data_IF_756970938986
#
_entry.id   IF_756970938986
#
_cell.length_a   1.000
_cell.length_b   1.000
_cell.length_c   1.000
_cell.angle_alpha   90.00
_cell.angle_beta   90.00
_cell.angle_gamma   90.00
#
_symmetry.space_group_name_H-M   'P 1'
#
loop_
_entity.id
_entity.type
_entity.pdbx_description
1 polymer ?
#
# COMPACT_ATOMS: atom_id res chain seq x y z
N UNK A 1 -28.63 -50.54 37.22
CA UNK A 1 -27.68 -50.26 36.32
C UNK A 1 -27.20 -49.08 36.62
N UNK A 2 -26.20 -48.65 37.04
CA UNK A 2 -25.84 -47.32 37.91
C UNK A 2 -24.31 -47.37 37.53
N UNK A 3 -23.87 -46.56 36.58
CA UNK A 3 -22.16 -46.00 36.10
C UNK A 3 -22.26 -45.52 35.12
N UNK A 4 -22.62 -44.02 34.91
CA UNK A 4 -21.46 -43.22 34.19
C UNK A 4 -21.64 -41.55 33.51
N UNK A 5 -21.66 -40.78 35.41
CA UNK A 5 -21.44 -39.68 35.66
C UNK A 5 -20.07 -38.73 35.77
N UNK A 6 -19.20 -39.82 35.88
CA UNK A 6 -17.82 -39.29 36.40
C UNK A 6 -17.13 -38.99 35.39
N UNK A 7 -16.92 -39.02 33.98
CA UNK A 7 -16.33 -38.71 33.25
C UNK A 7 -16.73 -37.27 32.75
N UNK A 8 -17.56 -36.45 32.83
CA UNK A 8 -17.77 -35.42 32.31
C UNK A 8 -17.44 -34.49 33.40
N UNK A 9 -16.62 -34.38 34.64
CA UNK A 9 -16.96 -33.41 35.37
C UNK A 9 -15.29 -32.83 35.50
N UNK A 10 -14.46 -33.78 35.15
CA UNK A 10 -12.89 -34.11 34.54
C UNK A 10 -12.23 -32.97 33.94
N UNK A 11 -13.23 -33.28 32.99
CA UNK A 11 -12.71 -32.22 31.14
C UNK A 11 -12.80 -30.42 31.89
N UNK A 12 -13.84 -30.01 32.97
CA UNK A 12 -14.17 -28.58 33.00
C UNK A 12 -13.33 -28.25 34.34
N UNK A 13 -12.90 -28.85 34.59
CA UNK A 13 -11.72 -28.34 36.30
C UNK A 13 -10.17 -28.12 35.48
N UNK A 14 -10.06 -28.72 34.09
CA UNK A 14 -8.84 -28.46 33.33
C UNK A 14 -9.20 -27.16 33.03
N UNK A 15 -9.86 -26.25 32.02
CA UNK A 15 -10.28 -25.62 31.57
C UNK A 15 -10.02 -24.37 32.27
N UNK A 16 -10.56 -24.24 33.72
CA UNK A 16 -10.85 -23.11 34.67
C UNK A 16 -9.71 -22.97 35.24
N UNK A 17 -8.56 -24.20 35.47
CA UNK A 17 -7.20 -23.79 35.85
C UNK A 17 -6.12 -23.17 35.24
N UNK A 18 -6.25 -22.97 34.03
CA UNK A 18 -5.57 -22.46 33.10
C UNK A 18 -5.85 -20.90 32.81
N UNK A 19 -7.08 -20.88 32.94
CA UNK A 19 -7.53 -19.40 32.36
C UNK A 19 -7.09 -18.77 34.12
N UNK A 20 -7.33 -19.45 35.33
CA UNK A 20 -6.69 -18.76 36.77
C UNK A 20 -5.36 -18.07 36.56
N UNK A 21 -4.40 -19.42 36.18
CA UNK A 21 -3.29 -19.04 36.31
C UNK A 21 -2.75 -17.83 35.09
N UNK A 22 -3.25 -17.65 33.67
CA UNK A 22 -2.79 -16.39 33.19
C UNK A 22 -3.40 -15.13 33.68
N UNK A 23 -4.18 -15.11 34.43
CA UNK A 23 -5.01 -14.02 34.95
C UNK A 23 -4.01 -13.79 36.43
N UNK A 24 -3.81 -14.93 37.17
CA UNK A 24 -2.92 -14.50 37.95
C UNK A 24 -1.23 -13.71 37.68
N UNK A 25 -0.83 -14.21 36.99
CA UNK A 25 0.45 -13.80 35.77
C UNK A 25 -0.07 -12.22 35.45
N UNK A 26 -0.97 -11.57 34.70
CA UNK A 26 -1.05 -10.40 33.92
C UNK A 26 -1.54 -9.60 35.82
N UNK A 27 -2.63 -10.14 36.53
CA UNK A 27 -2.44 -9.43 37.65
C UNK A 27 -1.15 -8.96 39.12
N UNK A 28 -0.37 -10.04 38.81
CA UNK A 28 1.00 -9.44 39.55
C UNK A 28 1.79 -8.31 38.64
N UNK A 29 1.61 -8.33 37.91
CA UNK A 29 2.09 -6.81 37.07
C UNK A 29 1.68 -5.43 37.18
N UNK A 30 0.55 -5.55 37.93
CA UNK A 30 -0.59 -4.43 38.19
C UNK A 30 -0.77 -3.70 39.06
N UNK A 31 -0.04 -4.35 40.24
CA UNK A 31 0.25 -4.16 41.69
C UNK A 31 1.58 -4.28 41.96
N UNK A 32 2.51 -3.33 41.77
CA UNK A 32 3.87 -2.86 42.50
C UNK A 32 4.19 -1.99 42.06
N UNK A 33 3.26 -0.79 42.80
CA UNK A 33 3.41 0.45 42.28
C UNK A 33 2.69 1.72 43.59
N UNK A 34 2.73 1.16 44.42
CA UNK A 34 2.58 2.17 45.54
C UNK A 34 3.39 1.88 46.99
N UNK A 35 4.03 2.72 47.43
CA UNK A 35 5.25 2.70 48.48
C UNK A 35 5.21 2.45 50.14
N UNK A 36 6.19 2.13 50.30
CA UNK A 36 6.63 2.38 51.58
C UNK A 36 7.72 1.88 51.94
N UNK A 37 8.42 3.29 52.16
CA UNK A 37 10.23 3.75 52.05
C UNK A 37 11.32 3.10 53.19
N UNK A 38 12.34 3.61 52.80
CA UNK A 38 13.14 3.90 53.65
C UNK A 38 14.94 3.70 52.77
N UNK A 39 15.34 5.27 52.19
CA UNK A 39 16.85 5.51 52.02
C UNK A 39 17.75 4.19 51.16
N UNK A 40 18.15 5.23 50.42
CA UNK A 40 18.68 6.46 49.09
C UNK A 40 18.66 5.97 47.95
N UNK A 41 18.46 6.91 47.52
CA UNK A 41 17.90 6.88 45.88
C UNK A 41 19.21 7.48 45.20
N UNK A 42 20.14 5.93 44.91
CA UNK A 42 21.71 6.50 43.84
C UNK A 42 20.70 6.51 42.73
N UNK A 43 20.67 7.84 41.91
CA UNK A 43 20.76 8.29 40.65
C UNK A 43 20.60 7.08 39.94
N UNK A 44 19.93 6.36 38.68
CA UNK A 44 20.50 5.78 37.57
C UNK A 44 21.10 6.95 36.89
N UNK A 45 21.91 6.54 36.09
CA UNK A 45 22.26 7.05 35.38
C UNK A 45 21.93 7.39 33.89
N UNK A 46 21.57 8.82 33.89
CA UNK A 46 21.59 8.88 32.10
C UNK A 46 21.80 8.39 31.18
N UNK A 47 21.49 7.26 30.01
CA UNK A 47 22.01 6.16 29.94
C UNK A 47 21.06 5.27 28.93
N UNK A 48 19.85 6.73 28.28
CA UNK A 48 18.84 6.33 26.76
C UNK A 48 18.56 7.68 26.10
N UNK A 49 19.62 8.25 25.57
CA UNK A 49 19.59 9.50 24.54
C UNK A 49 20.37 9.62 23.41
N UNK A 50 21.65 8.85 23.77
CA UNK A 50 22.85 8.59 22.19
C UNK A 50 22.45 8.01 21.11
N UNK A 51 21.78 6.93 21.09
CA UNK A 51 21.87 6.24 19.85
C UNK A 51 20.50 7.22 18.89
N UNK A 52 19.37 7.44 19.51
CA UNK A 52 18.45 8.37 18.97
C UNK A 52 18.46 9.51 18.29
N UNK A 53 19.23 10.42 19.67
CA UNK A 53 19.95 11.62 18.76
C UNK A 53 21.33 11.44 17.83
N UNK A 54 21.57 9.92 17.71
CA UNK A 54 22.48 10.27 16.78
C UNK A 54 21.69 9.65 15.15
N UNK A 55 20.75 9.11 15.20
CA UNK A 55 20.35 8.62 13.89
C UNK A 55 19.20 9.78 13.40
N UNK A 56 19.08 10.83 14.55
CA UNK A 56 18.15 12.07 14.36
C UNK A 56 19.19 12.90 13.92
N UNK A 57 20.61 13.02 14.55
CA UNK A 57 21.44 13.97 13.85
C UNK A 57 22.57 13.28 12.20
N UNK A 58 22.00 12.46 11.62
CA UNK A 58 22.54 11.21 10.47
C UNK A 58 21.49 11.88 9.25
N UNK A 59 20.25 11.95 9.47
CA UNK A 59 19.23 11.75 9.05
C UNK A 59 18.98 13.49 8.78
N UNK A 60 19.25 14.12 9.74
CA UNK A 60 19.55 15.92 9.79
C UNK A 60 20.70 16.10 8.85
N UNK A 61 21.80 15.36 8.63
CA UNK A 61 22.57 15.90 7.52
C UNK A 61 22.22 15.56 6.46
N UNK A 62 21.53 13.86 6.09
CA UNK A 62 21.33 13.50 4.75
C UNK A 62 20.47 14.97 4.28
N UNK A 63 19.46 15.17 4.84
CA UNK A 63 18.60 16.25 4.64
C UNK A 63 19.32 17.59 4.22
N UNK A 64 20.42 17.79 4.57
CA UNK A 64 21.38 19.13 4.51
C UNK A 64 22.11 18.61 3.31
N UNK A 65 22.24 17.59 3.00
CA UNK A 65 22.89 16.79 1.98
C UNK A 65 22.23 16.96 0.55
N UNK A 66 20.74 16.67 0.49
CA UNK A 66 19.98 16.63 -0.61
C UNK A 66 19.87 17.62 -0.55
N UNK A 67 19.42 18.78 0.31
CA UNK A 67 18.66 20.17 -0.22
C UNK A 67 20.07 21.02 -0.96
N UNK A 68 21.38 20.84 -0.83
CA UNK A 68 22.44 21.33 -1.44
C UNK A 68 22.64 20.66 -2.58
N UNK A 69 22.25 19.36 -2.89
CA UNK A 69 22.50 18.40 -4.15
C UNK A 69 21.28 19.60 -5.43
N UNK A 70 19.93 19.60 -4.85
CA UNK A 70 18.57 20.12 -5.38
C UNK A 70 19.33 21.52 -6.01
N UNK A 71 19.96 22.21 -4.80
CA UNK A 71 19.94 23.54 -4.91
C UNK A 71 21.12 23.94 -6.01
N UNK A 72 22.43 22.69 -5.95
CA UNK A 72 23.28 22.96 -7.13
C UNK A 72 22.88 22.44 -8.33
N UNK A 73 21.99 21.39 -8.55
CA UNK A 73 21.23 21.35 -9.61
C UNK A 73 20.45 22.57 -9.78
N UNK A 74 19.56 23.09 -9.56
CA UNK A 74 18.54 23.93 -9.47
C UNK A 74 19.49 25.09 -10.28
N UNK A 75 20.49 25.32 -9.66
CA UNK A 75 21.77 26.51 -10.31
C UNK A 75 22.27 26.50 -11.76
N UNK A 76 22.62 24.70 -11.83
CA UNK A 76 23.00 24.46 -12.76
C UNK A 76 21.58 24.05 -14.21
N UNK A 77 20.70 24.52 -13.72
CA UNK A 77 19.79 24.65 -14.81
C UNK A 77 19.35 26.18 -14.75
N UNK A 78 19.81 26.95 -13.88
CA UNK A 78 19.50 28.68 -14.00
C UNK A 78 21.09 28.83 -15.08
N UNK A 79 22.25 28.40 -14.78
CA UNK A 79 22.59 28.38 -15.06
C UNK A 79 23.24 28.41 -17.17
N UNK A 80 22.16 27.75 -17.60
CA UNK A 80 21.75 27.46 -18.74
C UNK A 80 21.65 28.39 -19.76
N UNK A 81 22.59 29.25 -20.19
CA UNK A 81 22.35 30.53 -21.35
C UNK A 81 21.12 30.52 -21.82
N UNK A 82 20.59 31.69 -21.44
CA UNK A 82 19.01 32.23 -22.55
C UNK A 82 19.13 31.76 -23.61
N UNK A 83 20.39 32.19 -24.47
CA UNK A 83 20.46 32.49 -26.13
C UNK A 83 20.78 31.02 -26.19
N UNK A 84 20.80 29.53 -25.69
CA UNK A 84 20.77 28.87 -26.31
C UNK A 84 19.65 27.70 -25.61
N UNK A 85 19.05 28.89 -24.78
CA UNK A 85 17.64 27.46 -24.13
C UNK A 85 16.65 28.13 -25.17
N UNK A 86 16.23 29.19 -25.94
CA UNK A 86 15.90 29.23 -26.94
C UNK A 86 15.38 28.16 -28.08
N UNK A 87 16.43 27.96 -28.30
CA UNK A 87 16.43 26.90 -29.78
C UNK A 87 15.63 25.50 -29.48
N UNK A 88 16.03 25.03 -27.59
CA UNK A 88 15.76 23.62 -26.79
C UNK A 88 14.45 24.27 -26.20
N UNK A 89 13.63 25.33 -26.06
CA UNK A 89 12.07 25.58 -25.55
C UNK A 89 11.19 25.41 -26.56
N UNK A 90 11.77 24.61 -27.51
CA UNK A 90 10.44 23.62 -28.71
C UNK A 90 9.93 22.39 -27.88
N UNK A 91 10.65 22.03 -26.41
CA UNK A 91 9.89 21.31 -25.48
C UNK A 91 8.93 21.99 -24.65
N UNK A 92 7.52 22.48 -25.84
CA UNK A 92 6.66 22.71 -25.23
C UNK A 92 5.75 21.48 -24.04
N UNK A 93 5.33 22.35 -22.81
CA UNK A 93 4.85 22.05 -21.72
C UNK A 93 3.47 21.28 -22.40
N UNK A 94 3.35 19.52 -22.64
CA UNK A 94 2.11 19.39 -22.81
C UNK A 94 0.69 19.55 -22.58
N UNK A 95 0.83 20.30 -21.03
CA UNK A 95 -0.16 20.99 -20.56
C UNK A 95 -0.75 22.24 -21.55
N UNK A 96 0.03 22.98 -21.81
CA UNK A 96 0.15 24.37 -22.88
C UNK A 96 -0.45 24.00 -24.21
N UNK A 97 0.18 22.82 -24.47
CA UNK A 97 -0.03 22.85 -26.06
C UNK A 97 -1.08 21.95 -25.97
N UNK A 98 -2.21 21.93 -27.23
CA UNK A 98 -3.25 21.37 -27.37
C UNK A 98 -2.94 19.62 -28.21
N UNK A 99 -1.54 20.59 -28.88
CA UNK A 99 -1.30 19.31 -30.02
C UNK A 99 -0.58 17.94 -28.83
N UNK A 100 0.53 18.84 -28.08
CA UNK A 100 0.84 18.35 -27.35
C UNK A 100 0.15 17.28 -26.48
N UNK A 101 -1.19 17.24 -26.20
CA UNK A 101 -2.06 16.58 -25.03
C UNK A 101 -3.24 15.94 -25.82
N UNK A 102 -3.04 16.35 -27.28
CA UNK A 102 -3.54 15.40 -28.00
C UNK A 102 -2.93 13.54 -28.38
N UNK A 103 -1.61 14.23 -28.43
CA UNK A 103 -0.53 12.88 -28.69
C UNK A 103 -0.37 12.45 -27.18
N UNK A 104 -0.09 13.18 -26.09
CA UNK A 104 0.02 12.40 -24.92
C UNK A 104 -1.19 11.48 -24.51
N UNK A 105 -2.43 11.80 -24.99
CA UNK A 105 -3.65 10.75 -24.83
C UNK A 105 -3.82 9.89 -25.79
N UNK A 106 -3.35 10.02 -26.86
CA UNK A 106 -3.19 9.17 -27.87
C UNK A 106 -2.37 7.55 -27.55
N UNK A 107 -0.85 8.33 -27.01
CA UNK A 107 0.23 7.30 -26.43
C UNK A 107 -0.65 6.44 -24.94
N UNK A 108 -1.46 7.23 -24.39
CA UNK A 108 -1.87 7.04 -22.99
C UNK A 108 -2.54 5.85 -23.65
N UNK A 109 -3.55 5.83 -24.49
CA UNK A 109 -4.73 5.04 -24.63
C UNK A 109 -3.85 3.91 -25.19
N UNK A 110 -2.74 3.82 -26.04
CA UNK A 110 -2.06 2.80 -26.65
C UNK A 110 -1.38 1.77 -25.62
N UNK A 111 -0.77 2.60 -25.06
CA UNK A 111 -0.46 1.72 -23.64
C UNK A 111 -1.22 0.85 -23.26
N UNK A 112 -2.16 1.38 -22.91
CA UNK A 112 -3.68 0.65 -22.01
C UNK A 112 -3.88 -0.24 -22.81
N UNK A 113 -3.93 0.10 -24.35
CA UNK A 113 -4.15 -1.19 -25.38
C UNK A 113 -3.47 -2.27 -25.13
N UNK A 114 -1.90 -2.07 -24.70
CA UNK A 114 -0.93 -2.86 -24.97
C UNK A 114 -0.81 -3.50 -23.26
N UNK A 115 -0.89 -3.16 -22.15
CA UNK A 115 -1.79 -3.28 -20.90
C UNK A 115 -2.84 -4.41 -21.19
N UNK A 116 -4.03 -4.36 -21.74
CA UNK A 116 -4.54 -5.25 -21.46
C UNK A 116 -4.80 -6.11 -22.65
N UNK A 117 -3.91 -6.09 -23.93
CA UNK A 117 -3.63 -7.33 -24.77
C UNK A 117 -2.63 -8.05 -24.12
N UNK A 118 -1.52 -7.54 -23.45
CA UNK A 118 -0.74 -8.29 -22.56
C UNK A 118 -1.01 -9.48 -21.54
N UNK A 119 -2.25 -8.75 -20.72
CA UNK A 119 -2.61 -9.20 -19.91
C UNK A 119 -3.82 -10.43 -20.39
N UNK A 120 -4.61 -10.46 -21.68
CA UNK A 120 -5.46 -11.48 -22.32
C UNK A 120 -4.83 -12.33 -22.78
N UNK A 121 -3.44 -12.25 -23.04
CA UNK A 121 -2.32 -13.31 -23.86
C UNK A 121 -1.54 -13.93 -22.15
N UNK A 122 -1.77 -13.66 -21.19
CA UNK A 122 -1.25 -14.27 -19.67
C UNK A 122 -1.70 -15.66 -19.71
N UNK A 123 -1.08 -16.44 -19.49
CA UNK A 123 -1.33 -17.45 -18.91
C UNK A 123 -1.90 -17.71 -17.57
N UNK A 124 -2.95 -18.43 -17.54
CA UNK A 124 -3.25 -18.78 -15.61
C UNK A 124 -2.88 -19.32 -15.38
N UNK A 125 -2.09 -19.12 -14.05
CA UNK A 125 -1.53 -20.25 -12.67
C UNK A 125 -2.96 -20.41 -12.26
N UNK A 126 -3.54 -21.87 -11.87
CA UNK A 126 -5.12 -21.75 -11.19
C UNK A 126 -4.54 -21.67 -9.14
N UNK A 127 -3.26 -22.30 -9.43
CA UNK A 127 -3.26 -22.11 -8.02
C UNK A 127 -2.63 -20.57 -7.22
N UNK A 128 -2.00 -19.91 -7.84
CA UNK A 128 -1.70 -18.25 -7.77
C UNK A 128 -3.38 -17.27 -7.57
N UNK A 129 -3.85 -18.07 -9.04
CA UNK A 129 -5.08 -16.72 -9.57
C UNK A 129 -6.25 -16.68 -8.39
N UNK A 130 -6.40 -17.99 -7.99
CA UNK A 130 -7.45 -18.46 -7.15
C UNK A 130 -7.15 -18.15 -5.87
N UNK A 131 -5.81 -17.91 -5.54
CA UNK A 131 -5.88 -17.13 -4.23
C UNK A 131 -5.43 -16.00 -4.27
N UNK A 132 -4.86 -15.05 -5.23
CA UNK A 132 -4.63 -13.40 -5.00
C UNK A 132 -6.10 -13.40 -5.85
N UNK A 133 -6.80 -13.87 -6.17
CA UNK A 133 -8.74 -13.32 -6.50
C UNK A 133 -9.39 -13.29 -5.07
N UNK A 134 -9.24 -13.65 -4.29
CA UNK A 134 -9.36 -14.62 -2.88
C UNK A 134 -8.89 -13.32 -2.12
N UNK A 135 -7.45 -12.69 -2.00
CA UNK A 135 -7.28 -11.47 -1.15
C UNK A 135 -7.89 -10.40 -1.89
N UNK A 136 -8.27 -10.47 -3.19
CA UNK A 136 -8.42 -8.93 -3.80
C UNK A 136 -9.75 -8.56 -3.53
N UNK A 137 -10.63 -10.19 -3.58
CA UNK A 137 -12.27 -9.26 -3.53
C UNK A 137 -12.42 -9.28 -1.86
N UNK A 138 -11.95 -10.14 -1.30
CA UNK A 138 -11.83 -9.91 0.62
C UNK A 138 -11.41 -8.28 0.84
N UNK A 139 -10.49 -7.53 0.15
CA UNK A 139 -10.48 -6.60 -0.09
C UNK A 139 -11.17 -5.47 -0.15
N UNK A 140 -12.28 -5.89 -1.36
CA UNK A 140 -13.12 -4.85 -2.08
C UNK A 140 -14.40 -5.34 -1.04
N UNK A 141 -14.40 -6.10 -1.01
CA UNK A 141 -15.56 -6.55 0.45
C UNK A 141 -15.42 -6.01 1.67
N UNK A 142 -13.77 -5.90 2.35
CA UNK A 142 -14.44 -4.94 3.59
C UNK A 142 -14.77 -3.41 3.75
N UNK A 143 -14.19 -2.97 2.75
CA UNK A 143 -14.69 -1.71 2.09
C UNK A 143 -16.34 -1.34 1.73
N UNK A 144 -17.11 -0.85 2.73
CA UNK A 144 -18.58 -0.57 2.51
C UNK A 144 -18.58 0.02 1.33
N UNK A 145 -18.03 1.14 0.79
CA UNK A 145 -18.33 1.94 -0.57
C UNK A 145 -17.56 1.22 -1.58
N UNK A 146 -16.72 0.52 -1.69
CA UNK A 146 -16.08 -0.21 -2.59
C UNK A 146 -17.08 -1.42 -3.16
N UNK A 147 -17.38 -1.95 -2.15
CA UNK A 147 -18.46 -3.30 -2.13
C UNK A 147 -19.61 -3.48 -3.55
N UNK A 148 -20.36 -2.11 -2.74
CA UNK A 148 -21.33 -1.99 -4.38
C UNK A 148 -20.79 -1.93 -5.41
N UNK A 149 -19.30 -1.57 -5.75
CA UNK A 149 -19.12 -1.02 -6.50
C UNK A 149 -18.28 -1.56 -7.52
N UNK A 150 -17.87 -2.80 -7.00
CA UNK A 150 -16.80 -3.94 -7.61
C UNK A 150 -17.62 -4.57 -8.17
N UNK A 151 -17.29 -4.82 -9.71
CA UNK A 151 -17.87 -5.66 -11.49
C UNK A 151 -17.18 -6.49 -11.23
N UNK A 152 -15.93 -6.90 -11.11
CA UNK A 152 -15.05 -7.85 -11.43
C UNK A 152 -13.53 -8.27 -10.88
N UNK A 153 -12.98 -9.37 -10.70
CA UNK A 153 -11.62 -9.86 -10.48
C UNK A 153 -11.46 -10.78 -11.17
N UNK A 154 -10.28 -10.66 -12.04
CA UNK A 154 -10.28 -11.54 -12.99
C UNK A 154 -8.24 -11.60 -12.42
N UNK A 155 -7.44 -12.55 -12.14
CA UNK A 155 -6.29 -12.95 -12.00
C UNK A 155 -5.98 -14.06 -12.69
N UNK A 156 -4.78 -13.80 -13.38
CA UNK A 156 -3.83 -14.53 -14.22
C UNK A 156 -2.51 -14.91 -14.11
N UNK A 157 -1.56 -15.38 -14.45
CA UNK A 157 -0.30 -15.92 -13.98
C UNK A 157 0.35 -14.82 -13.14
N UNK A 158 0.38 -13.42 -12.79
CA UNK A 158 1.43 -12.55 -12.56
C UNK A 158 0.79 -11.05 -12.07
N UNK A 159 -0.86 -11.15 -13.28
CA UNK A 159 -1.56 -9.89 -12.84
C UNK A 159 -3.12 -10.07 -12.21
N UNK A 160 -3.03 -9.49 -11.92
CA UNK A 160 -5.04 -8.93 -11.81
C UNK A 160 -5.85 -7.69 -12.15
N UNK A 161 -6.81 -7.90 -12.51
CA UNK A 161 -7.44 -6.93 -13.71
C UNK A 161 -8.86 -6.62 -12.53
N UNK A 162 -9.29 -5.69 -12.12
CA UNK A 162 -9.72 -5.13 -11.07
C UNK A 162 -11.05 -4.33 -11.68
N UNK A 163 -12.31 -4.62 -11.80
CA UNK A 163 -13.05 -3.38 -12.57
C UNK A 163 -13.94 -3.02 -11.23
N UNK A 164 -14.46 -1.61 -11.07
CA UNK A 164 -14.81 -0.81 -10.20
C UNK A 164 -15.82 0.12 -10.88
N UNK A 165 -16.92 0.77 -10.83
CA UNK A 165 -17.78 0.88 -11.23
C UNK A 165 -17.60 2.41 -10.43
N UNK A 166 -17.51 3.55 -11.15
CA UNK A 166 -17.21 4.96 -11.01
C UNK A 166 -18.55 5.77 -11.26
N UNK A 167 -19.25 6.05 -9.97
CA UNK A 167 -20.60 6.46 -9.57
C UNK A 167 -20.16 8.38 -9.87
N UNK A 168 -19.37 8.80 -9.80
CA UNK A 168 -18.76 9.87 -10.15
C UNK A 168 -18.97 10.95 -8.60
N UNK A 169 -19.12 10.24 -7.87
CA UNK A 169 -19.70 10.75 -6.71
C UNK A 169 -18.24 11.15 -5.61
N UNK A 170 -17.09 10.70 -6.02
CA UNK A 170 -15.62 11.12 -5.82
C UNK A 170 -15.13 10.20 -4.42
N UNK A 171 -16.09 9.63 -4.21
CA UNK A 171 -16.09 8.23 -3.08
C UNK A 171 -14.90 7.53 -3.50
N UNK A 172 -14.64 6.95 -4.64
CA UNK A 172 -13.44 5.92 -5.19
C UNK A 172 -12.11 6.77 -4.99
N UNK A 173 -12.27 8.36 -5.36
CA UNK A 173 -11.08 8.81 -5.56
C UNK A 173 -10.32 8.88 -3.74
N UNK A 174 -11.51 8.54 -2.76
CA UNK A 174 -10.62 8.78 -1.46
C UNK A 174 -10.64 7.65 -0.97
N UNK A 175 -11.48 6.35 -1.62
CA UNK A 175 -10.93 4.95 -0.96
C UNK A 175 -10.25 4.55 -1.37
N UNK A 176 -9.46 4.43 -2.63
CA UNK A 176 -8.76 3.29 -3.77
C UNK A 176 -7.54 3.82 -3.33
N UNK A 177 -6.86 4.30 -2.74
CA UNK A 177 -5.50 4.42 -1.91
C UNK A 177 -5.47 3.36 -0.90
N UNK A 178 -6.61 3.64 0.12
CA UNK A 178 -6.53 2.27 0.99
C UNK A 178 -6.87 0.71 0.38
N UNK A 179 -7.06 0.47 -0.60
CA UNK A 179 -7.68 -0.04 -1.03
C UNK A 179 -6.36 -0.92 -1.76
N UNK A 180 -5.48 -0.27 -2.70
CA UNK A 180 -4.23 -0.36 -3.32
C UNK A 180 -3.21 -0.64 -2.37
N UNK A 181 -3.02 0.08 -1.18
CA UNK A 181 -1.93 -0.37 -0.24
C UNK A 181 -2.65 -1.61 0.51
N UNK A 182 -3.61 -2.17 0.63
CA UNK A 182 -4.14 -3.25 1.03
C UNK A 182 -3.36 -4.67 0.43
N UNK A 183 -3.61 -4.22 -0.68
CA UNK A 183 -3.22 -5.29 -1.73
C UNK A 183 -1.82 -5.50 -2.22
N UNK A 184 -1.51 -4.05 -1.81
CA UNK A 184 -0.11 -3.52 -2.76
C UNK A 184 1.11 -4.72 -1.97
N UNK A 185 1.07 -5.42 -0.79
CA UNK A 185 1.98 -6.61 -0.47
C UNK A 185 1.82 -7.63 -1.82
N UNK A 186 0.86 -8.02 -2.14
CA UNK A 186 0.86 -9.06 -3.13
C UNK A 186 0.87 -8.33 -4.80
N UNK A 187 0.49 -7.57 -4.56
CA UNK A 187 0.63 -6.43 -6.37
C UNK A 187 0.59 -5.26 -6.04
N UNK A 188 2.63 -5.36 -6.45
CA UNK A 188 3.13 -3.80 -5.76
C UNK A 188 2.82 -2.49 -7.18
N UNK A 189 2.67 -3.52 -7.97
CA UNK A 189 2.49 -2.34 -9.70
C UNK A 189 0.81 -2.39 -9.67
N UNK A 190 1.06 -1.26 -9.86
CA UNK A 190 -0.88 -1.01 -10.07
C UNK A 190 -0.69 -0.14 -11.84
N UNK A 191 -1.42 -0.19 -12.41
CA UNK A 191 -1.95 0.66 -13.52
C UNK A 191 -3.43 1.04 -13.76
N UNK A 192 -3.89 2.12 -13.12
CA UNK A 192 -5.25 2.83 -13.43
C UNK A 192 -5.98 2.97 -14.45
N UNK A 193 -6.97 3.11 -15.42
CA UNK A 193 -7.55 3.52 -16.14
C UNK A 193 -8.91 3.16 -15.90
N UNK A 194 -9.23 4.67 -16.75
CA UNK A 194 -10.85 4.80 -16.92
C UNK A 194 -11.72 4.64 -18.68
N UNK A 195 -12.30 3.99 -18.62
CA UNK A 195 -12.92 3.32 -19.63
C UNK A 195 -14.79 3.99 -19.60
N UNK A 196 -15.05 4.22 -20.46
CA UNK A 196 -16.65 5.07 -20.36
C UNK A 196 -17.10 3.91 -21.14
N UNK A 197 -18.61 3.36 -20.34
CA UNK A 197 -19.36 2.10 -20.42
C UNK A 197 -20.72 2.87 -20.69
N UNK A 198 -21.79 2.05 -21.40
CA UNK A 198 -23.45 2.06 -21.33
C UNK A 198 -23.90 2.61 -20.27
N UNK A 199 -23.40 2.17 -18.71
CA UNK A 199 -24.22 2.29 -17.61
C UNK A 199 -23.18 3.17 -16.66
N UNK A 200 -22.01 4.22 -17.08
CA UNK A 200 -21.25 4.83 -16.51
C UNK A 200 -19.82 4.75 -17.18
N UNK A 201 -19.07 5.15 -16.04
CA UNK A 201 -17.46 4.91 -16.00
C UNK A 201 -16.57 4.02 -14.91
N UNK A 202 -16.14 2.91 -15.88
CA UNK A 202 -15.73 2.13 -14.89
C UNK A 202 -14.15 2.07 -14.84
N UNK A 203 -13.54 2.43 -13.40
CA UNK A 203 -12.46 2.06 -13.38
C UNK A 203 -11.78 0.58 -13.14
N UNK A 204 -10.81 0.78 -14.27
CA UNK A 204 -9.77 -0.83 -14.43
C UNK A 204 -8.65 -0.81 -13.94
N UNK A 205 -8.47 -1.56 -12.96
CA UNK A 205 -6.76 -1.62 -12.56
C UNK A 205 -6.61 -2.67 -12.97
N UNK A 206 -5.26 -2.60 -13.40
CA UNK A 206 -4.01 -3.84 -13.71
C UNK A 206 -2.82 -3.76 -12.35
N UNK A 207 -2.85 -4.65 -11.80
CA UNK A 207 -2.14 -5.27 -10.84
C UNK A 207 -0.96 -6.33 -10.84
N UNK A 208 -0.39 -5.94 -10.64
CA UNK A 208 0.81 -7.20 -10.78
C UNK A 208 2.16 -7.81 -9.56
N UNK A 209 2.51 -8.86 -9.36
CA UNK A 209 3.29 -9.32 -8.45
C UNK A 209 4.56 -8.86 -8.34
N UNK A 210 4.91 -7.94 -9.50
CA UNK A 210 6.27 -7.79 -10.22
C UNK A 210 6.49 -6.37 -10.49
N UNK A 211 6.87 -5.66 -9.85
CA UNK A 211 7.40 -4.31 -9.94
C UNK A 211 7.43 -4.62 -11.91
N UNK A 212 6.56 -3.35 -12.17
CA UNK A 212 6.89 -3.70 -13.87
C UNK A 212 8.04 -2.99 -13.93
N UNK A 213 8.91 -4.04 -14.42
CA UNK A 213 10.31 -3.50 -15.13
C UNK A 213 9.82 -2.66 -16.40
N UNK A 214 10.65 -1.20 -16.37
CA UNK A 214 10.49 0.35 -17.15
C UNK A 214 11.35 -1.02 -18.66
N UNK A 215 10.70 -1.90 -18.90
CA UNK A 215 11.08 -2.69 -20.24
C UNK A 215 9.93 -3.24 -21.04
N UNK A 216 9.64 -2.30 -22.01
CA UNK A 216 9.02 -1.28 -23.12
C UNK A 216 9.48 -0.44 -23.49
N UNK A 217 10.72 -0.54 -23.35
CA UNK A 217 11.66 0.24 -24.77
C UNK A 217 12.54 -0.94 -25.04
N UNK A 218 12.28 -0.86 -26.61
CA UNK A 218 12.75 -1.85 -27.59
C UNK A 218 11.93 -1.91 -29.02
#
# INVERSE_FOLDING_TARGET
MKRSHGLFTITILLGVGLCGIMYRCVRTGAESSAGSGLAPAKQPDGGATTPELADLAEMRREMVQLRRQLWAQGQRLAAVDPVKAQDSAAARDPRTDPEGRAEQERRSREFIASVDAAFRKETTDPGWSSATSSVVQTALSVDSDLRPLARGVECRSHTCRVEIADDSSGKLGKILPVFVQQVGQDLPSVITTRVAGAGGATLVLYMSRRDTPQAMSQ
#
